data_IF_374711614987
#
_entry.id   IF_374711614987
#
_cell.length_a   1.000
_cell.length_b   1.000
_cell.length_c   1.000
_cell.angle_alpha   90.00
_cell.angle_beta   90.00
_cell.angle_gamma   90.00
#
_symmetry.space_group_name_H-M   'P 1'
#
loop_
_entity.id
_entity.type
_entity.pdbx_description
1 polymer ?
#
# COMPACT_ATOMS: atom_id res chain seq x y z
N UNK A 1 49.37 8.57 30.81
CA UNK A 1 49.17 9.27 29.26
C UNK A 1 48.14 9.00 28.96
N UNK A 2 47.28 9.95 28.85
CA UNK A 2 45.77 9.66 27.83
C UNK A 2 45.73 9.61 26.52
N UNK A 3 45.41 8.37 26.03
CA UNK A 3 45.03 8.68 24.46
C UNK A 3 43.87 8.73 24.11
N UNK A 4 43.66 10.10 23.84
CA UNK A 4 41.53 10.50 23.33
C UNK A 4 41.86 9.86 21.64
N UNK A 5 40.70 8.77 21.99
CA UNK A 5 40.20 8.13 20.96
C UNK A 5 39.17 9.55 19.95
N UNK A 6 39.49 9.81 19.36
CA UNK A 6 38.72 11.11 18.56
C UNK A 6 37.53 10.13 17.75
N UNK A 7 36.34 10.29 18.30
CA UNK A 7 34.58 9.89 17.58
C UNK A 7 35.06 10.42 16.34
N UNK A 8 34.87 10.14 15.71
CA UNK A 8 34.61 10.33 14.09
C UNK A 8 33.02 10.51 13.97
N UNK A 9 32.29 11.58 13.96
CA UNK A 9 30.90 11.60 13.86
C UNK A 9 30.63 11.66 12.87
N UNK A 10 30.52 10.25 12.09
CA UNK A 10 29.61 10.07 10.53
C UNK A 10 28.42 10.74 10.78
N UNK A 11 28.84 12.05 9.50
CA UNK A 11 27.32 13.02 9.57
C UNK A 11 27.05 12.01 8.40
N UNK A 12 26.16 10.93 8.57
CA UNK A 12 25.28 10.61 7.70
C UNK A 12 24.70 11.46 6.61
N UNK A 13 25.43 10.86 5.69
CA UNK A 13 24.41 11.91 4.18
C UNK A 13 23.14 10.99 4.15
N UNK A 14 22.15 11.92 5.01
CA UNK A 14 20.30 11.90 4.64
C UNK A 14 20.37 11.62 3.24
N UNK A 15 20.23 10.41 2.36
CA UNK A 15 20.41 9.79 0.96
C UNK A 15 18.41 10.72 0.67
N UNK A 16 19.17 11.38 -0.79
CA UNK A 16 18.03 12.02 -1.69
C UNK A 16 16.99 11.09 -1.23
N UNK A 17 16.81 9.95 -1.24
CA UNK A 17 15.48 8.30 -0.83
C UNK A 17 15.14 8.98 0.81
N UNK A 18 16.36 9.49 1.31
CA UNK A 18 15.40 9.80 3.28
C UNK A 18 14.65 11.08 3.02
N UNK A 19 15.15 12.21 2.43
CA UNK A 19 14.24 13.26 1.81
C UNK A 19 13.09 13.29 1.26
N UNK A 20 13.09 12.32 0.04
CA UNK A 20 11.48 11.87 -0.79
C UNK A 20 10.70 11.04 0.13
N UNK A 21 11.23 10.00 0.99
CA UNK A 21 10.40 9.14 2.08
C UNK A 21 9.58 10.15 3.21
N UNK A 22 10.50 11.15 3.61
CA UNK A 22 9.55 12.08 4.63
C UNK A 22 8.59 12.96 3.87
N UNK A 23 8.62 13.54 2.84
CA UNK A 23 7.51 14.17 2.24
C UNK A 23 6.45 13.05 1.66
N UNK A 24 6.73 12.31 1.18
CA UNK A 24 5.77 11.29 0.57
C UNK A 24 4.87 10.36 1.55
N UNK A 25 5.24 10.60 2.71
CA UNK A 25 5.01 10.62 4.52
C UNK A 25 4.21 11.34 5.00
N UNK A 26 4.29 12.50 4.47
CA UNK A 26 3.77 13.73 5.07
C UNK A 26 2.25 13.88 4.47
N UNK A 27 2.52 14.10 3.11
CA UNK A 27 1.74 14.83 2.08
C UNK A 27 0.69 13.15 1.96
N UNK A 28 0.76 11.95 1.85
CA UNK A 28 -0.03 11.12 2.39
C UNK A 28 -0.86 11.31 3.68
N UNK A 29 -0.12 12.21 5.28
CA UNK A 29 -1.43 12.03 5.81
C UNK A 29 -2.60 13.90 6.22
N UNK A 30 -2.12 14.56 5.31
CA UNK A 30 -3.02 15.62 5.34
C UNK A 30 -4.21 15.67 3.96
N UNK A 31 -4.05 15.19 2.96
CA UNK A 31 -5.10 14.63 2.19
C UNK A 31 -6.33 14.03 2.42
N UNK A 32 -7.01 14.25 1.26
CA UNK A 32 -8.45 13.31 0.71
C UNK A 32 -7.81 12.41 0.37
N UNK A 33 -8.45 10.86 0.26
CA UNK A 33 -7.91 10.15 -1.08
C UNK A 33 -7.70 10.30 -2.07
N UNK A 34 -8.38 10.77 -2.63
CA UNK A 34 -7.95 11.23 -4.00
C UNK A 34 -6.43 12.20 -4.20
N UNK A 35 -6.39 13.05 -3.08
CA UNK A 35 -5.05 13.94 -3.33
C UNK A 35 -4.04 13.05 -2.30
N UNK A 36 -4.48 12.04 -2.28
CA UNK A 36 -3.06 10.90 -1.87
C UNK A 36 -2.53 10.50 -3.09
N UNK A 37 -3.54 9.95 -3.84
CA UNK A 37 -3.97 9.21 -4.98
C UNK A 37 -3.11 9.84 -6.00
N UNK A 38 -3.27 11.09 -6.66
CA UNK A 38 -2.81 11.83 -7.09
C UNK A 38 -1.03 12.44 -6.68
N UNK A 39 -1.04 12.14 -5.12
CA UNK A 39 0.45 12.68 -4.83
C UNK A 39 0.99 11.13 -5.02
N UNK A 40 0.73 10.01 -4.99
CA UNK A 40 1.61 8.78 -5.43
C UNK A 40 1.55 8.63 -6.84
N UNK A 41 0.53 8.65 -7.09
CA UNK A 41 1.00 8.79 -8.88
C UNK A 41 1.91 10.06 -10.00
N UNK A 42 1.54 11.08 -9.30
CA UNK A 42 2.56 11.99 -9.42
C UNK A 42 4.81 11.12 -8.82
N UNK A 43 4.29 10.44 -7.60
CA UNK A 43 5.82 10.31 -6.96
C UNK A 43 6.36 8.96 -7.70
N UNK A 44 5.38 8.21 -8.63
CA UNK A 44 5.68 7.17 -9.29
C UNK A 44 6.44 7.88 -10.68
N UNK A 45 5.81 8.75 -11.49
CA UNK A 45 5.67 9.06 -12.88
C UNK A 45 7.43 10.28 -12.65
N UNK A 46 7.97 10.62 -11.13
CA UNK A 46 9.12 11.35 -11.04
C UNK A 46 9.96 10.39 -10.83
N UNK A 47 9.83 9.04 -10.72
CA UNK A 47 10.55 7.73 -9.76
C UNK A 47 11.00 8.45 -8.61
N UNK A 48 10.11 9.05 -8.01
CA UNK A 48 10.61 9.53 -6.54
C UNK A 48 10.04 8.19 -5.75
N UNK A 49 9.19 7.49 -6.28
CA UNK A 49 8.67 6.56 -5.79
C UNK A 49 9.17 5.37 -5.86
N UNK A 50 9.75 3.70 -5.78
CA UNK A 50 9.84 2.65 -6.18
C UNK A 50 8.52 1.91 -6.35
N UNK A 51 8.48 1.46 -7.60
CA UNK A 51 6.98 0.66 -7.87
C UNK A 51 7.49 -0.17 -7.19
N UNK A 52 8.17 -0.96 -7.03
CA UNK A 52 8.22 -2.32 -5.97
C UNK A 52 7.83 -2.44 -4.64
N UNK A 53 8.10 -1.11 -3.62
CA UNK A 53 7.94 -0.50 -2.56
C UNK A 53 6.50 -0.22 -2.69
N UNK A 54 6.12 0.72 -3.66
CA UNK A 54 4.39 0.71 -3.29
C UNK A 54 3.87 -0.64 -3.88
N UNK A 55 4.33 -1.61 -4.70
CA UNK A 55 3.23 -2.73 -5.11
C UNK A 55 3.44 -3.29 -3.49
N UNK A 56 4.76 -4.00 -2.77
CA UNK A 56 4.64 -4.32 -1.29
C UNK A 56 3.89 -4.00 -0.75
N UNK A 57 4.14 -2.22 -0.61
CA UNK A 57 2.77 -1.80 0.69
C UNK A 57 1.32 -2.04 0.11
N UNK A 58 0.76 -1.40 -0.93
CA UNK A 58 -0.53 -1.93 -2.13
C UNK A 58 -0.90 -3.60 -1.18
N UNK A 59 -0.33 -4.61 -1.52
CA UNK A 59 -0.18 -6.04 -1.34
C UNK A 59 -0.53 -5.91 0.45
N UNK A 60 0.27 -5.65 0.86
CA UNK A 60 0.05 -5.82 2.22
C UNK A 60 -1.21 -5.43 3.16
N UNK A 61 -2.02 -4.06 2.28
CA UNK A 61 -2.87 -3.40 1.90
C UNK A 61 -4.15 -4.25 2.46
N UNK A 62 -4.17 -4.63 1.11
CA UNK A 62 -5.11 -5.23 -0.13
C UNK A 62 -5.68 -6.36 1.22
N UNK A 63 -4.47 -7.31 1.36
CA UNK A 63 -4.79 -8.19 2.31
C UNK A 63 -5.54 -8.22 3.40
N UNK A 64 -5.22 -6.98 4.31
CA UNK A 64 -5.69 -6.42 5.10
C UNK A 64 -7.40 -6.31 4.92
N UNK A 65 -7.17 -5.59 4.32
CA UNK A 65 -8.88 -4.79 3.70
C UNK A 65 -9.88 -5.97 3.48
N UNK A 66 -9.13 -6.76 3.02
CA UNK A 66 -9.90 -8.40 2.12
C UNK A 66 -10.01 -8.91 3.77
N UNK A 67 -9.39 -9.23 4.77
CA UNK A 67 -9.34 -9.82 5.94
C UNK A 67 -11.05 -9.02 6.85
N UNK A 68 -10.47 -8.10 6.99
CA UNK A 68 -11.47 -6.66 7.46
C UNK A 68 -12.70 -7.01 7.16
N UNK A 69 -12.90 -7.28 5.63
CA UNK A 69 -14.07 -7.44 4.79
C UNK A 69 -14.86 -8.85 4.92
N UNK A 70 -14.08 -9.72 5.20
CA UNK A 70 -14.78 -10.86 5.42
C UNK A 70 -14.89 -11.26 6.87
N UNK A 71 -14.21 -10.71 8.07
CA UNK A 71 -15.22 -10.71 9.20
C UNK A 71 -16.07 -9.78 9.26
N UNK A 72 -16.24 -8.50 8.54
CA UNK A 72 -17.44 -7.91 9.15
C UNK A 72 -18.85 -8.57 8.46
N UNK A 73 -18.78 -9.62 7.24
CA UNK A 73 -19.54 -10.22 6.55
C UNK A 73 -19.95 -11.30 6.98
N UNK A 74 -19.16 -11.89 7.78
CA UNK A 74 -19.13 -13.22 8.61
C UNK A 74 -19.44 -12.87 9.90
N UNK A 75 -19.33 -11.98 10.42
CA UNK A 75 -20.34 -11.55 12.09
C UNK A 75 -21.80 -11.04 11.59
N UNK A 76 -22.27 -10.56 10.04
CA UNK A 76 -23.48 -10.88 10.18
C UNK A 76 -24.06 -12.26 9.85
N UNK A 77 -23.44 -12.80 10.01
CA UNK A 77 -24.39 -14.70 9.73
C UNK A 77 -23.98 -14.88 7.88
N UNK A 78 -23.22 -14.19 7.21
CA UNK A 78 -23.55 -14.26 5.78
C UNK A 78 -21.84 -14.91 5.61
N UNK A 79 -22.26 -15.71 4.41
CA UNK A 79 -20.63 -15.85 3.54
C UNK A 79 -20.44 -14.86 2.64
N UNK A 80 -19.26 -14.08 2.77
CA UNK A 80 -18.63 -13.04 2.24
C UNK A 80 -18.27 -13.59 0.52
N UNK A 81 -18.60 -12.78 -0.44
CA UNK A 81 -18.81 -13.20 -1.97
C UNK A 81 -17.59 -12.19 -2.44
N UNK A 82 -17.10 -12.93 -3.35
CA UNK A 82 -15.82 -11.85 -4.37
C UNK A 82 -16.09 -10.31 -4.68
N UNK A 83 -17.68 -10.35 -5.40
CA UNK A 83 -18.50 -9.20 -5.29
C UNK A 83 -18.51 -7.97 -4.68
N UNK A 84 -18.75 -8.74 -3.33
CA UNK A 84 -18.91 -7.63 -1.99
C UNK A 84 -17.32 -7.13 -1.11
N UNK A 85 -16.30 -8.00 -1.48
CA UNK A 85 -14.85 -8.27 -1.25
C UNK A 85 -14.72 -6.85 -2.34
N UNK A 86 -15.12 -6.76 -3.66
CA UNK A 86 -14.36 -5.83 -4.25
C UNK A 86 -15.02 -4.12 -4.81
N UNK A 87 -16.26 -4.17 -3.87
CA UNK A 87 -17.16 -3.69 -4.47
C UNK A 87 -16.27 -2.03 -4.02
N UNK A 88 -15.76 -1.71 -3.16
CA UNK A 88 -14.92 -0.65 -2.53
C UNK A 88 -13.47 -0.52 -3.52
N UNK A 89 -13.48 -1.49 -4.19
CA UNK A 89 -12.16 -1.37 -5.29
C UNK A 89 -12.73 -0.95 -6.58
N UNK A 90 -13.76 -1.51 -7.17
CA UNK A 90 -14.37 -1.27 -8.49
C UNK A 90 -14.98 0.09 -8.12
N UNK A 91 -15.59 0.70 -7.34
CA UNK A 91 -15.95 1.86 -7.32
C UNK A 91 -14.80 3.01 -7.28
N UNK A 92 -13.41 2.63 -7.16
CA UNK A 92 -12.30 3.26 -6.65
C UNK A 92 -11.13 3.71 -8.53
N UNK A 93 -12.15 4.39 -9.01
CA UNK A 93 -11.31 4.54 -10.43
C UNK A 93 -9.48 4.83 -10.23
N UNK A 94 -9.91 5.68 -9.60
CA UNK A 94 -8.31 6.62 -9.33
C UNK A 94 -7.03 5.58 -8.40
N UNK A 95 -7.90 4.35 -7.76
CA UNK A 95 -6.92 3.37 -7.09
C UNK A 95 -6.60 2.41 -8.57
N UNK A 96 -7.75 1.83 -9.13
CA UNK A 96 -7.51 0.79 -9.77
C UNK A 96 -6.54 1.17 -11.03
N UNK A 97 -6.89 2.87 -10.80
CA UNK A 97 -5.08 3.29 -12.20
C UNK A 97 -3.88 2.89 -11.40
N UNK A 98 -3.87 3.03 -9.91
CA UNK A 98 -2.65 3.35 -9.01
C UNK A 98 -1.82 2.17 -8.98
N UNK A 99 -3.01 1.03 -8.74
CA UNK A 99 -2.73 -0.62 -8.25
C UNK A 99 -2.45 -1.15 -9.79
N UNK A 100 -2.69 -0.84 -10.89
CA UNK A 100 -2.88 -1.48 -12.21
C UNK A 100 -1.22 -0.90 -12.74
N UNK A 101 -0.57 0.27 -12.25
CA UNK A 101 0.66 0.69 -12.23
C UNK A 101 1.62 0.22 -11.96
N UNK A 102 1.63 -0.87 -10.64
CA UNK A 102 2.43 -1.67 -10.09
C UNK A 102 1.81 -3.31 -10.20
N UNK A 103 1.34 -3.62 -11.33
CA UNK A 103 0.73 -4.76 -11.79
C UNK A 103 -0.15 -5.36 -10.42
N UNK A 104 -1.29 -4.55 -9.79
CA UNK A 104 -1.81 -4.84 -8.65
C UNK A 104 -2.89 -5.07 -9.64
N UNK A 105 -3.84 -5.58 -10.91
CA UNK A 105 -4.90 -5.05 -11.49
C UNK A 105 -5.95 -5.90 -11.00
N UNK A 106 -7.15 -5.82 -11.65
CA UNK A 106 -8.32 -6.36 -10.85
C UNK A 106 -8.49 -7.98 -10.82
N UNK A 107 -7.85 -8.80 -11.82
CA UNK A 107 -7.43 -10.60 -11.99
C UNK A 107 -6.60 -10.43 -10.69
N UNK A 108 -5.90 -9.77 -10.46
CA UNK A 108 -5.07 -10.42 -8.92
C UNK A 108 -5.81 -9.70 -7.58
N UNK A 109 -6.89 -8.85 -7.23
CA UNK A 109 -7.68 -8.82 -6.63
C UNK A 109 -8.78 -9.64 -6.64
N UNK A 110 -9.32 -10.00 -7.80
CA UNK A 110 -9.97 -11.06 -7.95
C UNK A 110 -9.75 -12.94 -6.92
N UNK A 111 -8.34 -12.66 -7.46
CA UNK A 111 -7.56 -14.18 -7.19
C UNK A 111 -7.36 -13.95 -5.38
N UNK A 112 -6.86 -12.83 -4.99
CA UNK A 112 -7.27 -12.46 -3.35
C UNK A 112 -8.23 -12.71 -2.97
N UNK A 113 -9.82 -11.94 -3.23
CA UNK A 113 -10.69 -12.10 -3.19
C UNK A 113 -11.36 -13.39 -2.92
N UNK A 114 -11.10 -14.36 -3.98
CA UNK A 114 -11.56 -15.85 -4.03
C UNK A 114 -10.33 -16.47 -3.12
N UNK A 115 -9.24 -16.00 -3.14
CA UNK A 115 -8.60 -17.02 -1.73
C UNK A 115 -8.98 -16.40 -0.21
N UNK A 116 -9.69 -15.36 0.18
CA UNK A 116 -10.34 -15.42 1.31
C UNK A 116 -11.20 -15.86 1.70
N UNK A 117 -12.12 -15.83 0.53
CA UNK A 117 -14.10 -16.59 0.25
C UNK A 117 -13.99 -18.09 0.57
N UNK A 118 -12.80 -18.30 -0.33
CA UNK A 118 -12.44 -20.07 -0.37
C UNK A 118 -11.92 -20.91 0.81
N UNK A 119 -11.73 -19.94 1.40
CA UNK A 119 -11.04 -20.57 3.10
C UNK A 119 -11.50 -21.66 3.98
N UNK A 120 -12.19 -22.62 3.39
CA UNK A 120 -12.68 -23.54 3.54
C UNK A 120 -12.11 -24.49 2.78
N UNK A 121 -11.08 -25.42 2.98
CA UNK A 121 -10.75 -26.54 2.33
C UNK A 121 -9.17 -26.69 2.01
N UNK A 122 -8.04 -26.49 3.05
CA UNK A 122 -7.33 -26.72 2.87
C UNK A 122 -6.45 -27.18 3.96
#
# INVERSE_FOLDING_TARGET
MKGVIRKVKAKGKATLLDRGRGKIVSGLKEGTTSKQLEFLSQALDSGSLSTRELRRQLEGNAVKEMHKGVIRITREGRIPTVDELLEEYRSETEFQGIAARVGLDEPWFVALAESVCGGKDA
#
